data_IF_408408296704
#
_entry.id   IF_408408296704
#
_cell.length_a   1.000
_cell.length_b   1.000
_cell.length_c   1.000
_cell.angle_alpha   90.00
_cell.angle_beta   90.00
_cell.angle_gamma   90.00
#
_symmetry.space_group_name_H-M   'P 1'
#
loop_
_entity.id
_entity.type
_entity.pdbx_description
1 polymer ?
#
# COMPACT_ATOMS: atom_id res chain seq x y z
N UNK A 1 -6.10 -10.30 9.80
CA UNK A 1 -7.10 -9.54 8.86
C UNK A 1 -7.98 -10.36 7.25
N UNK A 2 -9.16 -10.20 7.53
CA UNK A 2 -10.33 -10.55 6.62
C UNK A 2 -10.31 -9.23 5.69
N UNK A 3 -9.30 -9.04 4.59
CA UNK A 3 -9.79 -8.59 3.58
C UNK A 3 -11.09 -8.81 2.83
N UNK A 4 -12.02 -8.48 2.34
CA UNK A 4 -13.58 -8.87 1.66
C UNK A 4 -12.76 -9.20 0.26
N UNK A 5 -12.65 -9.97 -0.48
CA UNK A 5 -12.36 -10.35 -2.21
C UNK A 5 -13.63 -10.78 -2.77
N UNK A 6 -14.61 -10.31 -3.39
CA UNK A 6 -15.89 -10.74 -3.93
C UNK A 6 -15.15 -11.83 -5.28
N UNK A 7 -13.60 -11.22 -5.94
CA UNK A 7 -14.01 -11.84 -7.29
C UNK A 7 -12.22 -12.20 -7.40
N UNK A 8 -11.68 -12.03 -6.64
CA UNK A 8 -10.20 -11.98 -6.86
C UNK A 8 -9.26 -13.86 -6.65
N UNK A 9 -8.67 -13.93 -7.16
CA UNK A 9 -7.31 -15.42 -7.58
C UNK A 9 -6.78 -14.95 -6.67
N UNK A 10 -6.65 -15.92 -5.47
CA UNK A 10 -5.59 -15.56 -4.54
C UNK A 10 -4.43 -16.71 -4.96
N UNK A 11 -2.96 -16.34 -4.96
CA UNK A 11 -1.77 -17.13 -4.70
C UNK A 11 -1.26 -16.74 -3.87
N UNK A 12 -0.80 -17.96 -2.94
CA UNK A 12 0.41 -17.96 -2.09
C UNK A 12 1.58 -17.73 -2.06
N UNK A 13 1.96 -16.71 -1.94
CA UNK A 13 3.68 -16.47 -2.18
C UNK A 13 4.34 -16.02 -1.59
N UNK A 14 5.65 -16.68 -0.45
CA UNK A 14 6.60 -16.11 0.29
C UNK A 14 7.84 -14.95 -0.82
N UNK A 15 7.56 -13.80 -0.62
CA UNK A 15 7.91 -12.76 -0.92
C UNK A 15 9.64 -13.18 -0.18
N UNK A 16 9.77 -13.58 1.21
CA UNK A 16 11.36 -13.60 1.40
C UNK A 16 11.63 -14.33 0.69
N UNK A 17 11.67 -15.07 -0.16
CA UNK A 17 12.02 -15.91 -0.88
C UNK A 17 12.80 -15.76 -2.33
N UNK A 18 13.54 -16.00 -3.16
CA UNK A 18 14.09 -15.33 -3.75
C UNK A 18 13.20 -15.80 -5.03
N UNK A 19 12.89 -17.16 -4.86
CA UNK A 19 11.48 -18.02 -5.89
C UNK A 19 10.42 -17.42 -5.58
N UNK A 20 9.71 -17.23 -4.63
CA UNK A 20 8.56 -16.33 -4.57
C UNK A 20 8.68 -14.81 -5.06
N UNK A 21 10.06 -14.00 -5.20
CA UNK A 21 10.30 -13.16 -5.77
C UNK A 21 9.77 -13.08 -7.08
N UNK A 22 10.61 -13.81 -8.03
CA UNK A 22 11.04 -14.22 -8.88
C UNK A 22 9.12 -14.62 -9.92
N UNK A 23 8.85 -15.47 -8.65
CA UNK A 23 7.10 -15.83 -9.55
C UNK A 23 6.17 -14.44 -9.54
N UNK A 24 6.79 -14.09 -8.16
CA UNK A 24 5.94 -12.54 -8.41
C UNK A 24 6.05 -11.38 -9.30
N UNK A 25 7.59 -11.30 -9.56
CA UNK A 25 8.01 -10.57 -10.83
C UNK A 25 7.38 -10.96 -12.30
N UNK A 26 7.16 -12.31 -12.10
CA UNK A 26 6.71 -12.80 -13.71
C UNK A 26 5.23 -12.21 -13.65
N UNK A 27 4.77 -12.87 -13.01
CA UNK A 27 2.93 -12.21 -12.88
C UNK A 27 2.84 -11.10 -12.52
N UNK A 28 3.56 -10.20 -12.08
CA UNK A 28 3.21 -8.23 -12.31
C UNK A 28 3.48 -8.28 -13.94
N UNK A 29 4.72 -8.89 -14.33
CA UNK A 29 5.65 -8.47 -16.09
C UNK A 29 3.84 -9.17 -17.03
N UNK A 30 3.24 -9.59 -16.60
CA UNK A 30 1.92 -10.26 -17.32
C UNK A 30 1.08 -9.67 -17.09
N UNK A 31 0.82 -8.17 -16.14
CA UNK A 31 -0.51 -7.97 -15.65
C UNK A 31 -0.40 -6.12 -15.72
N UNK A 32 -1.54 -6.06 -16.43
CA UNK A 32 -1.89 -4.38 -16.77
C UNK A 32 -1.66 -3.24 -15.61
N UNK A 33 -1.88 -3.89 -14.71
CA UNK A 33 -2.03 -3.15 -13.67
C UNK A 33 -0.94 -4.30 -12.19
N UNK A 34 -0.73 -2.87 -11.54
CA UNK A 34 0.34 -3.42 -9.92
C UNK A 34 -0.26 -2.54 -9.08
N UNK A 35 -0.78 -2.83 -7.86
CA UNK A 35 -1.39 -2.27 -6.87
C UNK A 35 -0.41 -2.81 -5.45
N UNK A 36 0.19 -1.60 -4.77
CA UNK A 36 1.11 -1.93 -4.17
C UNK A 36 0.89 -1.25 -2.50
N UNK A 37 1.08 -1.93 -1.52
CA UNK A 37 1.15 -1.01 -0.15
C UNK A 37 1.91 -1.24 0.93
N UNK A 38 3.30 -1.92 0.13
CA UNK A 38 4.69 -1.88 1.17
C UNK A 38 4.96 -0.91 1.64
N UNK A 39 5.88 -0.50 2.73
CA UNK A 39 6.93 0.69 2.95
C UNK A 39 7.92 1.07 1.62
N UNK A 40 7.76 2.59 0.93
CA UNK A 40 8.53 2.80 0.44
C UNK A 40 10.10 2.20 0.27
N UNK A 41 10.14 1.48 -0.98
CA UNK A 41 11.93 0.91 -1.03
C UNK A 41 11.92 -0.28 -0.42
N UNK A 42 10.83 -1.24 -0.25
CA UNK A 42 10.38 -2.62 -0.52
C UNK A 42 10.61 -3.49 -1.81
N UNK A 43 9.45 -2.99 -2.73
CA UNK A 43 9.95 -3.47 -4.33
C UNK A 43 11.18 -3.10 -4.47
N UNK A 44 11.96 -1.65 -4.24
CA UNK A 44 13.06 -1.65 -5.11
C UNK A 44 13.90 -2.69 -4.69
N UNK A 45 14.38 -2.92 -3.11
CA UNK A 45 15.13 -3.97 -3.03
C UNK A 45 15.35 -5.36 -3.25
N UNK A 46 13.83 -5.42 -3.94
CA UNK A 46 13.55 -6.56 -4.74
C UNK A 46 13.88 -6.79 -6.47
N UNK A 47 13.95 -5.86 -6.48
CA UNK A 47 14.52 -5.85 -8.04
C UNK A 47 13.31 -5.82 -8.53
N UNK A 48 11.97 -5.06 -8.04
CA UNK A 48 10.88 -5.10 -8.74
C UNK A 48 10.26 -3.22 -8.33
N UNK A 49 11.45 -2.70 -8.77
CA UNK A 49 10.74 -1.21 -8.54
C UNK A 49 9.98 -0.66 -10.07
N UNK A 50 9.12 0.27 -9.85
CA UNK A 50 8.07 0.27 -10.98
C UNK A 50 8.97 1.29 -12.55
N UNK A 51 10.22 1.28 -11.84
CA UNK A 51 11.51 2.16 -12.97
C UNK A 51 11.99 0.87 -13.67
N UNK A 52 12.36 -0.41 -13.08
CA UNK A 52 12.73 -1.51 -13.12
C UNK A 52 11.75 -2.47 -14.11
N UNK A 53 10.54 -2.39 -13.65
CA UNK A 53 8.88 -3.22 -14.44
C UNK A 53 8.75 -2.49 -15.74
N UNK A 54 9.18 -1.22 -15.79
CA UNK A 54 8.79 -0.64 -16.82
C UNK A 54 9.53 -0.92 -17.93
N UNK A 55 11.16 -1.14 -17.91
CA UNK A 55 11.42 -1.56 -18.70
C UNK A 55 11.31 -3.06 -19.73
N UNK A 56 10.42 -3.98 -18.81
CA UNK A 56 10.33 -5.05 -19.15
C UNK A 56 8.59 -5.07 -19.99
N UNK A 57 7.93 -4.44 -18.67
CA UNK A 57 6.85 -4.15 -19.81
C UNK A 57 6.11 -2.64 -19.08
N UNK A 58 6.64 -1.81 -20.26
CA UNK A 58 5.98 -0.18 -20.32
C UNK A 58 4.57 0.11 -20.38
N UNK A 59 3.75 -0.82 -20.67
CA UNK A 59 2.19 -0.77 -20.50
C UNK A 59 1.98 -0.75 -19.03
N UNK A 60 2.66 -1.69 -18.27
CA UNK A 60 2.71 -1.92 -16.46
C UNK A 60 1.95 -0.45 -15.99
N UNK A 61 0.81 -0.48 -15.32
CA UNK A 61 0.37 0.60 -14.70
C UNK A 61 0.75 0.07 -12.80
N UNK A 62 1.24 1.20 -12.54
CA UNK A 62 1.45 0.98 -11.16
C UNK A 62 1.08 1.91 -10.10
N UNK A 63 0.19 1.59 -9.11
CA UNK A 63 -0.58 2.17 -8.38
C UNK A 63 0.28 1.63 -6.68
N UNK A 64 1.03 3.15 -6.18
CA UNK A 64 1.27 2.95 -5.13
C UNK A 64 1.47 3.32 -3.93
N UNK A 65 0.86 2.77 -2.72
CA UNK A 65 -0.16 3.78 -1.64
C UNK A 65 1.02 3.31 -0.15
N UNK A 66 1.05 4.93 0.16
CA UNK A 66 1.73 5.05 1.58
C UNK A 66 1.70 5.64 2.21
N UNK A 67 1.57 5.76 3.69
CA UNK A 67 0.83 6.70 4.52
C UNK A 67 1.50 8.21 4.74
N UNK A 68 2.79 8.72 4.22
CA UNK A 68 3.11 9.44 4.19
C UNK A 68 4.19 10.13 2.63
N UNK A 69 3.48 9.41 1.85
CA UNK A 69 4.20 9.77 0.67
C UNK A 69 5.32 8.61 0.40
N UNK A 70 5.66 8.34 -0.74
CA UNK A 70 6.57 7.96 -1.55
C UNK A 70 7.88 8.23 -1.34
N UNK A 71 8.39 9.96 -1.38
CA UNK A 71 9.15 10.47 -0.81
C UNK A 71 9.03 11.77 0.36
N UNK A 72 10.25 12.11 0.84
CA UNK A 72 10.62 12.50 1.96
C UNK A 72 10.75 12.55 2.78
N UNK A 73 11.10 13.43 4.19
CA UNK A 73 11.43 12.70 5.66
C UNK A 73 10.72 11.60 6.09
N UNK A 74 9.26 11.52 5.88
CA UNK A 74 8.30 11.02 6.76
C UNK A 74 8.15 9.61 5.78
N UNK A 75 8.60 9.62 4.78
CA UNK A 75 8.29 8.39 3.90
C UNK A 75 8.73 6.82 4.68
N UNK A 76 9.48 6.70 5.25
CA UNK A 76 10.11 5.88 5.99
C UNK A 76 8.97 5.12 7.36
N UNK A 77 8.00 6.10 7.54
CA UNK A 77 7.49 5.89 8.75
C UNK A 77 6.17 4.69 8.43
N UNK A 78 5.83 4.18 9.18
CA UNK A 78 4.29 3.03 8.86
C UNK A 78 2.77 3.96 8.64
N UNK A 79 2.44 3.69 7.36
CA UNK A 79 1.07 4.25 7.44
C UNK A 79 -0.30 3.34 7.80
N UNK A 80 -0.85 4.09 8.72
CA UNK A 80 -2.02 2.77 9.31
C UNK A 80 -2.98 4.27 9.14
N UNK A 81 -4.04 3.54 9.18
CA UNK A 81 -5.23 4.38 8.92
C UNK A 81 -5.70 5.58 9.94
N UNK A 82 -5.50 5.26 11.54
CA UNK A 82 -5.42 6.49 12.66
C UNK A 82 -4.63 7.87 12.39
N UNK A 83 -3.36 7.00 11.99
CA UNK A 83 -2.09 8.26 11.63
C UNK A 83 -2.72 9.11 10.49
N UNK A 84 -3.04 8.14 9.58
CA UNK A 84 -3.90 9.39 8.56
C UNK A 84 -5.31 10.11 9.17
N UNK A 85 -5.74 9.58 9.64
CA UNK A 85 -6.41 10.73 10.13
C UNK A 85 -6.04 11.59 11.04
N UNK A 86 -5.49 11.20 11.98
CA UNK A 86 -4.68 12.28 12.62
C UNK A 86 -4.18 13.52 11.53
N UNK A 87 -2.90 13.22 11.18
CA UNK A 87 -2.26 13.62 10.48
C UNK A 87 -2.63 14.82 9.03
N UNK A 88 -3.96 13.96 8.81
CA UNK A 88 -4.70 14.81 7.45
C UNK A 88 -5.48 16.07 7.85
N UNK A 89 -5.51 15.72 9.48
CA UNK A 89 -6.62 16.99 10.25
C UNK A 89 -8.03 16.58 10.36
N UNK A 90 -8.02 15.36 10.32
CA UNK A 90 -10.00 14.37 10.08
C UNK A 90 -9.82 14.48 11.69
N UNK A 91 -9.28 14.16 12.89
CA UNK A 91 -9.46 14.31 14.14
C UNK A 91 -9.67 15.98 14.99
N UNK A 92 -9.31 16.63 14.11
CA UNK A 92 -9.57 18.30 14.52
C UNK A 92 -10.96 18.28 13.87
N UNK A 93 -11.57 18.15 13.43
CA UNK A 93 -12.88 18.50 13.18
C UNK A 93 -14.05 17.32 13.37
N UNK A 94 -13.52 16.03 13.79
CA UNK A 94 -14.52 14.93 13.97
C UNK A 94 -14.02 14.83 15.79
N UNK A 95 -15.76 15.17 16.60
CA UNK A 95 -15.91 15.45 17.90
C UNK A 95 -16.98 15.80 18.57
N UNK A 96 -16.88 16.22 19.97
CA UNK A 96 -17.60 17.41 20.38
C UNK A 96 -16.67 18.19 20.94
N UNK A 97 -17.26 19.85 20.98
CA UNK A 97 -16.39 20.76 21.15
C UNK A 97 -15.65 21.14 22.54
N UNK A 98 -15.94 20.11 23.38
CA UNK A 98 -15.62 20.00 24.95
C UNK A 98 -14.78 19.10 25.11
N UNK A 99 -14.75 17.88 24.15
CA UNK A 99 -14.15 16.72 24.32
C UNK A 99 -12.48 16.31 23.69
N UNK A 100 -12.06 14.94 23.93
CA UNK A 100 -11.06 14.97 23.42
C UNK A 100 -11.28 14.42 21.89
N UNK A 101 -10.16 14.88 20.91
CA UNK A 101 -10.37 14.68 19.25
C UNK A 101 -10.44 12.95 19.05
N UNK A 102 -11.24 12.54 18.56
CA UNK A 102 -12.32 11.44 18.40
C UNK A 102 -11.55 10.80 17.37
N UNK A 103 -11.54 9.51 17.47
CA UNK A 103 -11.08 8.47 16.06
C UNK A 103 -12.13 8.60 15.33
N UNK A 104 -12.20 8.93 14.12
CA UNK A 104 -13.37 8.23 13.69
C UNK A 104 -13.91 6.71 13.66
N UNK A 105 -15.25 6.34 14.22
CA UNK A 105 -15.10 5.06 13.46
C UNK A 105 -16.69 4.54 12.95
N UNK A 106 -16.64 4.19 11.74
CA UNK A 106 -17.76 3.90 10.48
C UNK A 106 -18.17 2.41 11.52
N UNK A 107 -19.41 2.46 12.46
CA UNK A 107 -19.86 1.44 12.23
C UNK A 107 -20.80 1.04 11.05
N UNK A 108 -21.13 -0.06 10.68
CA UNK A 108 -21.97 -0.25 10.03
C UNK A 108 -23.25 -0.29 10.17
N UNK A 109 -23.98 0.35 9.49
CA UNK A 109 -25.76 0.03 9.91
C UNK A 109 -26.08 -1.07 9.58
#
# INVERSE_FOLDING_TARGET
MAQCFSQQKINNLNLKSDEGRQIAKDLILKSDVLIENFKPGTLEKWGMSPDDLKKDNPGLISARISGYGQTGPRSHLPGYASVCEGYGGFRYVNGFPDGPSSQTQFKHR
#
